data_IF_915129440269
#
_entry.id   IF_915129440269
#
_cell.length_a   1.000
_cell.length_b   1.000
_cell.length_c   1.000
_cell.angle_alpha   90.00
_cell.angle_beta   90.00
_cell.angle_gamma   90.00
#
_symmetry.space_group_name_H-M   'P 1'
#
loop_
_entity.id
_entity.type
_entity.pdbx_description
1 polymer ?
#
# COMPACT_ATOMS: atom_id res chain seq x y z
N UNK A 1 -18.80 -16.36 13.32
CA UNK A 1 -18.51 -15.43 12.55
C UNK A 1 -16.99 -15.52 11.98
N UNK A 2 -16.43 -15.40 11.01
CA UNK A 2 -15.44 -15.79 10.83
C UNK A 2 -14.63 -13.91 10.40
N UNK A 3 -13.52 -13.82 10.81
CA UNK A 3 -13.09 -12.30 10.69
C UNK A 3 -11.93 -12.85 9.67
N UNK A 4 -11.38 -11.88 8.57
CA UNK A 4 -9.88 -12.20 7.88
C UNK A 4 -9.82 -10.76 8.17
N UNK A 5 -7.98 -10.86 8.04
CA UNK A 5 -7.30 -9.08 8.39
C UNK A 5 -6.79 -10.06 7.13
N UNK A 6 -6.22 -8.83 6.32
CA UNK A 6 -5.35 -8.56 5.03
C UNK A 6 -4.02 -8.17 5.63
N UNK A 7 -2.79 -7.94 5.43
CA UNK A 7 -2.02 -7.78 5.67
C UNK A 7 -0.82 -7.41 4.97
N UNK A 8 0.05 -6.64 4.40
CA UNK A 8 1.16 -6.97 3.76
C UNK A 8 2.64 -6.72 4.53
N UNK A 9 3.37 -7.02 4.59
CA UNK A 9 5.02 -7.52 5.17
C UNK A 9 5.50 -6.10 4.55
N UNK A 10 6.72 -5.42 5.16
CA UNK A 10 7.24 -4.63 4.04
C UNK A 10 8.21 -4.98 3.31
N UNK A 11 9.00 -6.47 3.41
CA UNK A 11 9.45 -6.49 2.13
C UNK A 11 8.75 -7.17 1.06
N UNK A 12 7.51 -7.14 1.55
CA UNK A 12 6.81 -7.57 0.13
C UNK A 12 5.49 -6.55 -0.80
N UNK A 13 6.31 -5.16 -0.33
CA UNK A 13 5.45 -4.20 -0.58
C UNK A 13 4.99 -3.61 -2.20
N UNK A 14 6.78 -4.06 -2.61
CA UNK A 14 6.90 -3.86 -4.06
C UNK A 14 6.47 -5.19 -5.26
N UNK A 15 6.52 -6.22 -4.45
CA UNK A 15 5.79 -6.82 -4.99
C UNK A 15 4.20 -6.94 -5.23
N UNK A 16 3.66 -7.10 -4.32
CA UNK A 16 2.29 -5.87 -3.82
C UNK A 16 1.96 -4.98 -4.79
N UNK A 17 2.97 -4.04 -5.11
CA UNK A 17 2.65 -2.92 -6.13
C UNK A 17 2.33 -3.52 -7.46
N UNK A 18 3.67 -4.19 -7.99
CA UNK A 18 3.56 -4.92 -9.14
C UNK A 18 2.20 -5.83 -9.71
N UNK A 19 1.68 -6.87 -8.41
CA UNK A 19 0.06 -7.52 -8.65
C UNK A 19 -0.64 -6.60 -8.75
N UNK A 20 -0.45 -5.06 -8.04
CA UNK A 20 -1.84 -4.18 -8.55
C UNK A 20 -2.01 -3.42 -9.87
N UNK A 21 -0.47 -3.55 -10.16
CA UNK A 21 -0.59 -2.97 -11.58
C UNK A 21 -0.86 -4.22 -13.14
N UNK A 22 -1.09 -5.36 -12.60
CA UNK A 22 -1.04 -6.70 -13.06
C UNK A 22 -2.89 -6.49 -13.14
N UNK A 23 -3.43 -6.62 -11.78
CA UNK A 23 -5.08 -6.91 -11.39
C UNK A 23 -5.54 -5.98 -12.02
N UNK A 24 -5.18 -5.24 -12.23
CA UNK A 24 -6.43 -3.57 -13.24
C UNK A 24 -6.22 -3.68 -14.31
N UNK A 25 -5.62 -5.06 -14.98
CA UNK A 25 -5.46 -5.14 -16.50
C UNK A 25 -6.65 -6.30 -16.63
N UNK A 26 -7.33 -6.62 -15.40
CA UNK A 26 -8.17 -8.11 -15.12
C UNK A 26 -9.25 -7.20 -15.68
N UNK A 27 -10.60 -8.21 -16.09
CA UNK A 27 -11.70 -8.40 -17.13
C UNK A 27 -12.95 -7.25 -15.47
N UNK A 28 -13.48 -6.30 -15.57
CA UNK A 28 -14.24 -5.27 -14.64
C UNK A 28 -14.68 -6.39 -13.62
N UNK A 29 -15.20 -7.55 -13.79
CA UNK A 29 -16.18 -8.29 -12.76
C UNK A 29 -14.93 -9.70 -12.30
N UNK A 30 -13.33 -9.63 -12.64
CA UNK A 30 -12.75 -10.42 -12.21
C UNK A 30 -12.31 -9.84 -10.12
N UNK A 31 -12.79 -11.16 -9.67
CA UNK A 31 -12.50 -10.69 -8.17
C UNK A 31 -10.72 -10.59 -7.87
N UNK A 32 -9.81 -10.41 -8.53
CA UNK A 32 -8.59 -9.86 -7.80
C UNK A 32 -8.71 -8.69 -8.34
N UNK A 33 -9.47 -8.03 -9.57
CA UNK A 33 -9.50 -6.98 -9.30
C UNK A 33 -9.96 -5.92 -8.62
N UNK A 34 -10.04 -6.10 -7.74
CA UNK A 34 -10.98 -5.93 -6.48
C UNK A 34 -9.71 -5.23 -5.71
N UNK A 35 -9.33 -3.65 -5.51
CA UNK A 35 -8.08 -3.48 -4.58
C UNK A 35 -8.45 -3.27 -3.27
N UNK A 36 -8.26 -4.39 -2.35
CA UNK A 36 -8.49 -4.86 -1.09
C UNK A 36 -7.86 -4.02 -0.30
N UNK A 37 -6.76 -4.16 -0.73
CA UNK A 37 -5.19 -3.89 0.59
C UNK A 37 -4.90 -2.20 0.57
N UNK A 38 -5.35 -1.31 -1.10
CA UNK A 38 -5.27 -0.01 -0.90
C UNK A 38 -3.54 0.25 -1.19
N UNK A 39 -2.57 -0.49 -1.75
CA UNK A 39 -1.41 -0.85 -1.05
C UNK A 39 -0.61 0.55 -1.37
N UNK A 40 -0.98 1.46 -2.81
CA UNK A 40 -0.39 2.64 -2.86
C UNK A 40 -1.01 3.79 -1.99
N UNK A 41 -1.84 3.71 -1.32
CA UNK A 41 -2.75 4.53 0.07
C UNK A 41 -1.89 4.56 0.51
N UNK A 42 -1.22 3.01 0.76
CA UNK A 42 -0.65 2.57 2.12
C UNK A 42 1.27 3.69 1.99
N UNK A 43 1.62 2.97 0.77
CA UNK A 43 2.75 3.83 0.46
C UNK A 43 2.69 5.23 0.50
N UNK A 44 1.98 5.98 0.27
CA UNK A 44 2.03 7.71 0.06
C UNK A 44 1.47 8.06 1.45
N UNK A 45 0.94 7.46 2.00
CA UNK A 45 1.06 7.82 3.97
C UNK A 45 2.36 7.25 4.18
N UNK A 46 2.75 6.27 4.83
CA UNK A 46 4.45 6.31 4.79
C UNK A 46 5.39 6.82 4.46
N UNK A 47 5.48 7.42 2.99
CA UNK A 47 6.49 8.31 2.22
C UNK A 47 6.04 10.06 2.91
N UNK A 48 4.46 10.01 3.24
CA UNK A 48 3.91 11.50 3.59
C UNK A 48 4.63 11.78 5.41
N UNK A 49 4.78 9.89 6.10
CA UNK A 49 5.13 10.74 6.88
C UNK A 49 6.78 10.30 7.30
N UNK A 50 7.03 9.70 6.43
CA UNK A 50 8.63 9.76 6.38
C UNK A 50 9.64 11.27 6.06
N UNK A 51 8.65 11.79 5.63
CA UNK A 51 9.37 13.60 5.01
C UNK A 51 8.72 14.44 5.95
N UNK A 52 7.62 14.04 6.74
CA UNK A 52 7.40 14.53 8.57
C UNK A 52 8.32 14.67 9.16
N UNK A 53 8.42 13.28 9.50
CA UNK A 53 9.67 12.98 10.21
C UNK A 53 11.03 13.26 10.04
N UNK A 54 11.63 13.70 9.05
CA UNK A 54 12.72 14.19 8.66
C UNK A 54 12.53 15.67 8.72
N UNK A 55 11.85 16.18 8.51
CA UNK A 55 11.34 17.91 8.46
C UNK A 55 11.30 18.06 9.91
N UNK A 56 10.72 17.74 11.10
CA UNK A 56 10.70 17.87 12.05
C UNK A 56 12.23 17.42 12.77
N UNK A 57 13.03 16.91 12.67
CA UNK A 57 14.56 16.59 12.70
C UNK A 57 15.34 17.70 12.29
N UNK A 58 15.05 18.24 11.05
CA UNK A 58 15.91 19.44 10.25
C UNK A 58 15.48 20.51 10.64
N UNK A 59 13.82 20.69 11.61
CA UNK A 59 14.04 22.37 12.07
C UNK A 59 13.69 21.91 13.21
N UNK A 60 14.21 21.00 14.17
CA UNK A 60 14.74 20.78 15.55
C UNK A 60 16.15 21.22 15.55
N UNK A 61 16.67 21.09 15.15
CA UNK A 61 18.64 21.03 14.75
C UNK A 61 18.85 23.01 14.85
#
# INVERSE_FOLDING_TARGET
MKVALDFVSPENVGECLRLTEEFRLLPKNHRAKEDKLEVKKMTLYAVSNAVRQVKELVDSQ
#
